data_IF_050034315601
#
_entry.id   IF_050034315601
#
_cell.length_a   1.000
_cell.length_b   1.000
_cell.length_c   1.000
_cell.angle_alpha   90.00
_cell.angle_beta   90.00
_cell.angle_gamma   90.00
#
_symmetry.space_group_name_H-M   'P 1'
#
loop_
_entity.id
_entity.type
_entity.pdbx_description
1 polymer ?
#
# COMPACT_ATOMS: atom_id res chain seq x y z
N UNK A 1 -8.89 38.53 -40.44
CA UNK A 1 -9.08 37.36 -41.31
C UNK A 1 -7.36 36.47 -40.90
N UNK A 2 -7.49 35.07 -40.38
CA UNK A 2 -9.08 33.92 -40.15
C UNK A 2 -7.89 33.19 -39.63
N UNK A 3 -8.31 32.81 -38.50
CA UNK A 3 -8.63 31.36 -37.89
C UNK A 3 -7.93 30.07 -39.25
N UNK A 4 -7.57 28.85 -38.49
CA UNK A 4 -7.94 27.49 -38.56
C UNK A 4 -6.65 27.27 -37.99
N UNK A 5 -6.50 26.09 -36.80
CA UNK A 5 -7.69 25.03 -36.70
C UNK A 5 -7.42 23.36 -35.93
N UNK A 6 -8.42 23.11 -34.87
CA UNK A 6 -7.74 22.08 -34.37
C UNK A 6 -7.63 20.56 -35.00
N UNK A 7 -6.91 19.39 -34.42
CA UNK A 7 -7.27 18.06 -34.37
C UNK A 7 -6.54 17.66 -33.04
N UNK A 8 -7.67 16.96 -32.40
CA UNK A 8 -7.75 15.91 -31.28
C UNK A 8 -7.27 14.64 -31.13
N UNK A 9 -6.67 14.02 -30.44
CA UNK A 9 -6.71 12.35 -30.16
C UNK A 9 -7.01 12.24 -28.55
N UNK A 10 -7.99 12.00 -28.30
CA UNK A 10 -8.73 11.15 -26.92
C UNK A 10 -7.88 10.00 -26.58
N UNK A 11 -7.85 10.41 -25.32
CA UNK A 11 -7.06 9.44 -24.29
C UNK A 11 -7.81 9.17 -23.24
N UNK A 12 -8.43 7.68 -22.99
CA UNK A 12 -9.40 7.32 -22.34
C UNK A 12 -9.50 7.27 -20.70
N UNK A 13 -10.51 8.63 -20.45
CA UNK A 13 -10.91 8.51 -18.61
C UNK A 13 -10.82 6.89 -17.85
N UNK A 14 -9.78 6.45 -16.95
CA UNK A 14 -10.27 5.91 -16.35
C UNK A 14 -11.13 6.10 -14.73
N UNK A 15 -11.95 6.14 -15.33
CA UNK A 15 -13.35 6.06 -14.00
C UNK A 15 -13.85 4.73 -13.97
N UNK A 16 -13.34 3.65 -13.34
CA UNK A 16 -14.18 2.50 -12.76
C UNK A 16 -14.69 3.06 -11.23
N UNK A 17 -16.19 3.81 -11.71
CA UNK A 17 -16.99 4.22 -11.11
C UNK A 17 -17.38 2.66 -10.41
N UNK A 18 -16.43 2.91 -8.74
CA UNK A 18 -17.15 1.74 -8.06
C UNK A 18 -18.82 1.37 -7.70
N UNK A 19 -19.64 0.74 -7.64
CA UNK A 19 -20.89 0.74 -7.34
C UNK A 19 -20.96 1.01 -6.26
N UNK A 20 -21.90 1.54 -5.79
CA UNK A 20 -22.10 2.31 -4.13
C UNK A 20 -22.12 0.70 -3.20
N UNK A 21 -22.78 -0.07 -3.80
CA UNK A 21 -22.99 -1.85 -3.58
C UNK A 21 -21.82 -2.53 -2.98
N UNK A 22 -20.76 -2.26 -4.04
CA UNK A 22 -19.52 -2.74 -3.75
C UNK A 22 -18.52 -2.19 -2.89
N UNK A 23 -18.50 -0.75 -2.96
CA UNK A 23 -18.46 -0.12 -1.35
C UNK A 23 -18.39 -0.28 -0.17
N UNK A 24 -19.76 -0.90 -0.16
CA UNK A 24 -20.80 -1.11 1.10
C UNK A 24 -19.81 -2.54 1.30
N UNK A 25 -20.16 -3.53 0.57
CA UNK A 25 -19.56 -4.71 0.41
C UNK A 25 -18.16 -5.17 1.40
N UNK A 26 -17.05 -4.10 0.50
CA UNK A 26 -15.91 -4.56 0.91
C UNK A 26 -15.61 -3.89 2.52
N UNK A 27 -16.46 -2.64 2.44
CA UNK A 27 -16.47 -1.83 4.22
C UNK A 27 -16.57 -2.65 4.67
N UNK A 28 -17.77 -3.90 4.94
CA UNK A 28 -18.53 -4.62 5.97
C UNK A 28 -17.61 -5.67 5.58
N UNK A 29 -16.56 -6.54 4.72
CA UNK A 29 -15.63 -7.38 5.09
C UNK A 29 -14.64 -7.62 5.41
N UNK A 30 -14.07 -5.69 5.60
CA UNK A 30 -12.74 -5.45 6.02
C UNK A 30 -12.91 -4.95 7.53
N UNK A 31 -14.50 -4.57 8.20
CA UNK A 31 -15.00 -4.63 9.46
C UNK A 31 -14.92 -5.81 9.85
N UNK A 32 -14.94 -6.98 9.56
CA UNK A 32 -15.15 -8.47 9.69
C UNK A 32 -14.02 -8.56 9.75
N UNK A 33 -12.61 -8.12 9.26
CA UNK A 33 -11.11 -8.86 8.74
C UNK A 33 -10.84 -8.28 9.93
N UNK A 34 -9.73 -9.35 10.89
CA UNK A 34 -9.53 -9.04 12.64
C UNK A 34 -8.32 -8.78 11.76
N UNK A 35 -7.95 -7.81 12.87
CA UNK A 35 -6.67 -6.79 13.33
C UNK A 35 -6.04 -7.12 14.16
N UNK A 36 -4.69 -7.90 13.42
CA UNK A 36 -3.27 -8.69 14.24
C UNK A 36 -2.25 -8.05 14.70
N UNK A 37 -1.69 -7.64 15.65
CA UNK A 37 -0.52 -7.33 15.81
C UNK A 37 0.43 -8.25 15.51
N UNK A 38 1.24 -7.85 14.62
CA UNK A 38 2.09 -8.85 14.03
C UNK A 38 3.69 -8.47 14.20
N UNK A 39 4.61 -9.15 14.59
CA UNK A 39 6.14 -8.43 15.05
C UNK A 39 6.51 -8.09 13.73
N UNK A 40 7.32 -7.08 13.53
CA UNK A 40 8.17 -6.33 11.90
C UNK A 40 8.64 -7.69 11.24
N UNK A 41 9.46 -8.60 12.25
CA UNK A 41 10.59 -9.52 11.79
C UNK A 41 9.94 -10.79 11.19
N UNK A 42 8.57 -10.99 11.55
CA UNK A 42 8.08 -11.80 10.97
C UNK A 42 7.36 -11.47 9.60
N UNK A 43 7.18 -10.07 9.07
CA UNK A 43 7.00 -9.66 7.76
C UNK A 43 7.60 -9.99 6.51
N UNK A 44 7.29 -10.34 5.57
CA UNK A 44 7.92 -10.57 4.14
C UNK A 44 7.25 -10.20 3.06
N UNK A 45 7.77 -9.39 2.07
CA UNK A 45 6.99 -8.73 1.06
C UNK A 45 6.84 -10.30 0.27
N UNK A 46 5.64 -10.44 0.14
CA UNK A 46 4.73 -11.62 -0.28
C UNK A 46 5.59 -11.34 -2.06
N UNK A 47 5.88 -12.54 -3.18
CA UNK A 47 5.36 -12.38 -4.55
C UNK A 47 3.82 -11.64 -5.12
N UNK A 48 2.93 -12.14 -4.47
CA UNK A 48 1.63 -11.56 -4.33
C UNK A 48 1.26 -10.13 -4.25
N UNK A 49 2.37 -8.79 -3.91
CA UNK A 49 2.05 -8.01 -3.95
C UNK A 49 1.66 -7.55 -5.02
N UNK A 50 0.62 -6.61 -4.97
CA UNK A 50 -0.38 -5.58 -6.01
C UNK A 50 1.23 -4.85 -6.69
N UNK A 51 1.60 -4.52 -6.19
CA UNK A 51 3.29 -3.42 -7.07
C UNK A 51 4.43 -4.57 -7.27
N UNK A 52 4.63 -5.00 -8.04
CA UNK A 52 6.00 -5.85 -8.55
C UNK A 52 7.26 -4.93 -8.63
N UNK A 53 6.72 -3.21 -8.93
CA UNK A 53 8.13 -2.51 -8.98
C UNK A 53 8.27 -1.64 -8.17
N UNK A 54 10.06 -1.85 -7.57
CA UNK A 54 10.80 -1.07 -6.78
C UNK A 54 10.31 -0.17 -6.27
N UNK A 55 10.13 0.64 -5.02
CA UNK A 55 9.61 1.74 -4.80
C UNK A 55 11.32 3.07 -4.92
N UNK A 56 11.41 4.01 -5.18
CA UNK A 56 12.73 5.02 -4.98
C UNK A 56 13.00 4.87 -3.52
N UNK A 57 14.05 5.05 -3.18
CA UNK A 57 14.81 5.45 -1.48
C UNK A 57 13.86 6.77 -1.36
N UNK A 58 13.97 7.76 -2.09
CA UNK A 58 13.22 8.65 -1.54
C UNK A 58 11.45 8.86 -0.87
N UNK A 59 10.82 7.92 -2.01
CA UNK A 59 9.21 8.18 -1.86
C UNK A 59 8.97 6.71 -0.46
N UNK A 60 10.29 6.00 -0.10
CA UNK A 60 10.35 5.12 1.36
C UNK A 60 10.66 6.24 2.22
N UNK A 61 11.59 7.03 2.21
CA UNK A 61 12.19 7.74 3.42
C UNK A 61 10.64 8.73 3.57
N UNK A 62 10.30 9.54 2.87
CA UNK A 62 9.49 10.44 2.93
C UNK A 62 7.96 9.66 3.99
N UNK A 63 7.90 8.25 3.24
CA UNK A 63 6.69 7.49 4.23
C UNK A 63 7.21 7.54 5.54
N UNK A 64 8.55 7.22 5.69
CA UNK A 64 9.18 6.55 6.95
C UNK A 64 9.00 7.78 7.90
N UNK A 65 9.44 9.51 7.64
CA UNK A 65 9.18 10.09 8.51
C UNK A 65 7.94 10.59 8.75
N UNK A 66 7.14 10.50 7.85
CA UNK A 66 5.34 10.28 8.49
C UNK A 66 4.91 9.67 9.27
N UNK A 67 5.26 7.88 9.08
CA UNK A 67 5.25 7.24 9.72
C UNK A 67 5.63 7.00 11.06
N UNK A 68 6.98 8.03 11.16
CA UNK A 68 7.53 8.42 12.48
C UNK A 68 6.46 9.33 13.22
N UNK A 69 5.71 10.19 12.61
CA UNK A 69 5.68 11.27 12.74
C UNK A 69 3.70 11.03 13.35
N UNK A 70 3.20 10.29 12.63
CA UNK A 70 1.66 9.78 12.63
C UNK A 70 1.35 8.35 13.09
N UNK A 71 1.91 7.90 13.16
CA UNK A 71 1.92 6.17 12.81
C UNK A 71 1.80 5.68 11.84
N UNK A 72 1.25 4.45 11.51
CA UNK A 72 0.84 3.66 10.34
C UNK A 72 -0.72 3.69 10.71
N UNK A 73 -1.41 4.43 9.72
CA UNK A 73 -3.07 4.74 9.61
C UNK A 73 -3.34 3.56 8.99
N UNK A 74 -2.77 2.92 8.14
CA UNK A 74 -3.38 1.98 6.98
C UNK A 74 -2.53 0.40 7.32
N UNK A 75 -3.31 -0.50 7.66
CA UNK A 75 -2.97 -2.06 8.11
C UNK A 75 -2.35 -2.50 7.18
N UNK A 76 -1.10 -3.02 6.53
CA UNK A 76 -0.66 -3.93 6.04
C UNK A 76 -1.62 -5.23 5.49
N UNK A 77 -1.46 -5.62 4.21
CA UNK A 77 -2.94 -6.89 4.08
C UNK A 77 -1.81 -8.14 3.79
N UNK A 78 -2.16 -9.20 4.90
CA UNK A 78 -0.94 -10.18 4.48
C UNK A 78 -1.35 -11.72 4.85
N UNK A 79 -0.78 -12.46 4.27
CA UNK A 79 -1.40 -13.78 4.40
C UNK A 79 -0.48 -15.19 5.07
N UNK A 80 -1.02 -15.90 5.40
CA UNK A 80 -0.23 -16.79 6.35
C UNK A 80 0.72 -17.39 5.69
N UNK A 81 2.26 -17.68 6.27
CA UNK A 81 3.07 -18.08 5.15
C UNK A 81 3.71 -19.31 6.17
N UNK A 82 3.94 -20.57 5.56
CA UNK A 82 4.76 -21.39 6.12
C UNK A 82 5.74 -21.30 7.03
N UNK A 83 5.78 -21.40 8.43
CA UNK A 83 6.81 -21.09 9.66
C UNK A 83 6.34 -19.63 10.40
N UNK A 84 5.67 -19.81 10.55
CA UNK A 84 5.12 -18.45 11.61
C UNK A 84 4.89 -17.14 10.52
N UNK A 85 5.46 -17.03 9.76
CA UNK A 85 5.14 -15.64 8.72
C UNK A 85 4.61 -15.42 8.01
N UNK A 86 4.20 -14.45 7.37
CA UNK A 86 3.52 -13.36 6.85
C UNK A 86 3.70 -12.79 5.75
N UNK A 87 3.34 -13.25 4.42
CA UNK A 87 3.23 -12.29 3.25
C UNK A 87 2.48 -11.49 3.58
N UNK A 88 3.37 -10.24 2.60
CA UNK A 88 2.73 -9.05 2.97
C UNK A 88 2.02 -8.67 1.58
N UNK A 89 0.74 -8.56 1.19
CA UNK A 89 0.25 -8.76 -0.22
C UNK A 89 -0.51 -7.38 -0.28
N UNK A 90 -0.55 -6.80 0.06
CA UNK A 90 -0.56 -5.44 -0.03
C UNK A 90 -0.01 -3.89 1.26
N UNK A 91 0.32 -3.19 0.59
CA UNK A 91 1.12 -2.12 1.69
C UNK A 91 3.04 -2.34 1.23
N UNK A 92 3.29 -3.11 0.37
CA UNK A 92 4.97 -2.96 0.35
C UNK A 92 5.32 -1.82 0.63
N UNK A 93 5.02 -0.97 0.10
CA UNK A 93 5.91 0.39 0.42
C UNK A 93 5.89 0.88 2.18
N UNK A 94 4.98 0.56 3.09
CA UNK A 94 4.68 0.92 4.27
C UNK A 94 5.21 -0.70 4.68
N UNK A 95 5.66 -1.33 4.31
CA UNK A 95 6.53 -2.52 5.12
C UNK A 95 8.25 -1.99 4.79
N UNK A 96 8.39 -1.60 3.82
CA UNK A 96 10.12 -0.99 3.76
C UNK A 96 9.93 -0.15 4.15
N UNK A 97 9.08 1.27 4.33
CA UNK A 97 9.60 2.32 5.56
C UNK A 97 9.08 2.04 6.78
N UNK A 98 8.44 1.09 7.20
CA UNK A 98 8.84 0.16 8.81
C UNK A 98 9.90 -0.31 8.88
N UNK A 99 10.94 -0.93 8.01
CA UNK A 99 12.30 -1.77 7.77
C UNK A 99 13.02 -0.46 7.93
N UNK A 100 12.66 0.30 7.34
CA UNK A 100 13.70 1.46 7.42
C UNK A 100 13.89 2.05 8.58
N UNK A 101 13.03 2.44 9.51
CA UNK A 101 12.46 2.69 10.71
C UNK A 101 13.60 1.49 11.76
N UNK A 102 13.02 0.51 11.66
CA UNK A 102 13.69 -0.17 12.35
C UNK A 102 14.68 -0.40 12.52
N UNK A 103 15.24 -0.53 11.31
CA UNK A 103 17.12 -0.21 10.56
C UNK A 103 17.59 0.64 11.64
N UNK A 104 16.86 2.10 11.32
CA UNK A 104 17.61 3.46 11.90
C UNK A 104 17.59 3.27 13.63
N UNK A 105 16.64 1.88 14.56
CA UNK A 105 16.28 1.74 15.78
C UNK A 105 15.70 2.76 16.30
N UNK A 106 14.25 3.55 15.18
CA UNK A 106 13.14 4.35 15.80
C UNK A 106 11.85 3.48 16.56
N UNK A 107 12.01 2.19 15.64
CA UNK A 107 10.81 1.46 16.07
C UNK A 107 11.21 0.38 16.71
N UNK A 108 10.36 -0.58 17.36
CA UNK A 108 11.44 -2.23 17.45
C UNK A 108 10.93 -2.73 16.14
N UNK A 109 12.07 -3.57 15.49
CA UNK A 109 11.80 -4.68 14.88
C UNK A 109 11.30 -6.13 15.12
#
# INVERSE_FOLDING_TARGET
>A
MSVTESKAKTGRKSSRKSSKEQETALSALLAQTEEVSVPLASLIKSPLNVRTVPYSAESVSELAESIKGVGLLQNLVVHTQPGDRYGVAAGGRRLAALNMLAERGIIPG
#
